data_IF_953145743717
#
_entry.id   IF_953145743717
#
_cell.length_a   1.000
_cell.length_b   1.000
_cell.length_c   1.000
_cell.angle_alpha   90.00
_cell.angle_beta   90.00
_cell.angle_gamma   90.00
#
_symmetry.space_group_name_H-M   'P 1'
#
loop_
_entity.id
_entity.type
_entity.pdbx_description
1 polymer ?
#
# COMPACT_ATOMS: atom_id res chain seq x y z
N UNK A 1 -14.75 15.84 16.89
CA UNK A 1 -14.47 14.90 16.12
C UNK A 1 -14.71 15.11 14.42
N UNK A 2 -13.12 15.00 13.88
CA UNK A 2 -13.34 15.59 12.39
C UNK A 2 -14.27 14.54 11.61
N UNK A 3 -15.29 14.80 10.66
CA UNK A 3 -15.87 13.91 9.79
C UNK A 3 -14.54 13.46 8.45
N UNK A 4 -14.19 12.27 8.19
CA UNK A 4 -13.47 11.91 7.16
C UNK A 4 -14.35 11.36 6.04
N UNK A 5 -15.16 11.30 6.02
CA UNK A 5 -16.07 10.39 4.79
C UNK A 5 -16.26 11.18 3.79
N UNK A 6 -15.48 10.71 2.76
CA UNK A 6 -15.45 11.28 1.23
C UNK A 6 -14.22 12.07 0.99
N UNK A 7 -13.27 12.05 1.92
CA UNK A 7 -12.33 12.74 2.18
C UNK A 7 -11.01 11.71 1.09
N UNK A 8 -10.08 12.65 0.51
CA UNK A 8 -8.56 11.93 -0.20
C UNK A 8 -7.20 11.28 0.67
N UNK A 9 -7.04 10.82 0.86
CA UNK A 9 -6.18 10.48 2.00
C UNK A 9 -4.89 9.60 0.91
N UNK A 10 -3.67 9.99 1.30
CA UNK A 10 -2.87 9.60 0.72
C UNK A 10 -1.77 8.87 1.67
N UNK A 11 -1.74 7.69 1.87
CA UNK A 11 -0.92 6.31 2.97
C UNK A 11 0.36 5.78 2.08
N UNK A 12 1.46 6.44 3.00
CA UNK A 12 2.73 5.18 1.97
C UNK A 12 2.97 4.31 3.21
N UNK A 13 3.31 3.32 2.51
CA UNK A 13 3.79 2.27 3.35
C UNK A 13 2.97 1.36 3.95
N UNK A 14 1.91 1.15 3.13
CA UNK A 14 0.36 0.64 3.38
C UNK A 14 0.44 -0.43 3.08
N UNK A 15 1.50 -1.38 2.45
CA UNK A 15 1.26 -2.45 2.63
C UNK A 15 1.36 -3.37 3.85
N UNK A 16 2.57 -3.00 4.66
CA UNK A 16 2.47 -3.61 5.97
C UNK A 16 2.22 -2.68 7.21
N UNK A 17 2.31 -3.64 8.72
CA UNK A 17 2.53 -2.70 9.76
C UNK A 17 1.21 -1.64 10.13
N UNK A 18 1.41 -1.03 10.06
CA UNK A 18 1.06 0.42 10.98
C UNK A 18 0.00 1.39 9.24
N UNK A 19 0.95 1.47 8.61
CA UNK A 19 0.35 1.74 7.19
C UNK A 19 -0.98 1.09 6.73
N UNK A 20 -0.78 -0.27 6.88
CA UNK A 20 -2.02 -1.20 6.43
C UNK A 20 -3.15 -1.25 7.08
N UNK A 21 -3.03 -0.96 8.55
CA UNK A 21 -3.80 -0.91 9.81
C UNK A 21 -4.33 0.86 9.65
N UNK A 22 -3.82 1.66 9.40
CA UNK A 22 -4.43 2.99 8.78
C UNK A 22 -5.16 3.09 7.86
N UNK A 23 -4.54 2.22 6.76
CA UNK A 23 -5.35 2.82 5.18
C UNK A 23 -6.80 1.89 5.49
N UNK A 24 -6.63 0.75 5.74
CA UNK A 24 -7.64 -0.29 6.60
C UNK A 24 -8.79 0.69 7.15
N UNK A 25 -8.27 1.34 8.16
CA UNK A 25 -9.14 1.92 9.25
C UNK A 25 -9.94 3.38 9.02
N UNK A 26 -9.14 3.72 7.86
CA UNK A 26 -9.51 5.12 7.04
C UNK A 26 -10.48 5.00 5.24
N UNK A 27 -10.22 3.56 5.54
CA UNK A 27 -11.46 3.07 4.21
C UNK A 27 -12.73 2.57 5.13
N UNK A 28 -12.78 1.87 5.71
CA UNK A 28 -13.92 1.93 6.50
C UNK A 28 -14.80 3.17 7.37
N UNK A 29 -13.78 4.41 7.42
CA UNK A 29 -14.24 5.39 7.72
C UNK A 29 -14.82 6.72 6.27
N UNK A 30 -14.70 5.78 4.98
CA UNK A 30 -15.20 5.93 3.82
C UNK A 30 -14.34 7.42 3.39
N UNK A 31 -13.06 7.39 3.29
CA UNK A 31 -12.03 7.69 2.80
C UNK A 31 -12.07 7.12 1.36
N UNK A 32 -11.46 8.25 0.34
CA UNK A 32 -10.90 7.70 -0.89
C UNK A 32 -9.55 7.71 -0.68
N UNK A 33 -8.49 6.60 -1.35
CA UNK A 33 -7.35 6.60 -0.98
C UNK A 33 -6.73 6.46 -1.90
N UNK A 34 -5.48 6.83 -2.04
CA UNK A 34 -4.27 6.55 -3.02
C UNK A 34 -2.94 6.24 -1.72
N UNK A 35 -2.94 4.25 -2.34
CA UNK A 35 -1.72 4.33 -1.43
C UNK A 35 -0.82 3.77 -2.16
N UNK A 36 0.90 3.36 -1.52
CA UNK A 36 1.76 3.23 -2.06
C UNK A 36 2.70 2.19 -1.29
N UNK A 37 3.13 1.10 -1.32
CA UNK A 37 4.67 0.47 -0.84
C UNK A 37 5.47 0.01 -1.69
N UNK A 38 6.58 -0.17 -1.02
CA UNK A 38 7.59 -1.12 -2.05
C UNK A 38 7.17 -2.27 -1.94
N UNK A 39 7.44 -3.34 -2.83
CA UNK A 39 7.54 -4.79 -2.46
C UNK A 39 9.03 -4.87 -2.46
N UNK A 40 9.38 -5.54 -1.46
CA UNK A 40 10.99 -5.84 -1.67
C UNK A 40 10.98 -7.15 -1.88
N UNK A 41 11.46 -7.76 -3.52
CA UNK A 41 12.02 -9.02 -3.83
C UNK A 41 12.97 -8.99 -3.47
N UNK A 42 13.02 -10.63 -2.63
CA UNK A 42 14.32 -11.11 -2.42
C UNK A 42 15.09 -11.46 -3.58
N UNK A 43 16.35 -10.48 -4.22
CA UNK A 43 16.98 -11.22 -4.95
C UNK A 43 17.76 -12.48 -4.47
N UNK A 44 17.52 -13.18 -5.19
CA UNK A 44 17.87 -14.69 -5.36
C UNK A 44 19.31 -14.60 -6.52
N UNK A 45 20.25 -14.23 -6.38
CA UNK A 45 21.14 -14.79 -7.32
C UNK A 45 20.92 -15.80 -8.47
N UNK A 46 20.32 -16.73 -7.87
CA UNK A 46 19.94 -17.87 -8.91
C UNK A 46 18.26 -17.88 -9.28
N UNK A 47 17.56 -17.13 -9.06
CA UNK A 47 16.23 -16.61 -9.47
C UNK A 47 16.17 -15.87 -10.87
N UNK A 48 15.86 -16.08 -12.04
CA UNK A 48 16.34 -15.15 -13.11
C UNK A 48 14.78 -14.42 -13.12
N UNK A 49 13.84 -15.12 -12.67
CA UNK A 49 12.29 -14.52 -12.81
C UNK A 49 12.60 -13.46 -11.26
N UNK A 50 13.21 -13.41 -10.43
CA UNK A 50 13.25 -12.35 -9.44
C UNK A 50 14.04 -10.98 -9.30
N UNK A 51 14.49 -10.78 -10.51
CA UNK A 51 14.27 -9.43 -11.45
C UNK A 51 13.88 -8.68 -12.15
N UNK A 52 12.59 -8.99 -12.68
CA UNK A 52 11.44 -8.83 -13.42
C UNK A 52 10.24 -8.67 -12.71
N UNK A 53 9.78 -7.91 -11.49
CA UNK A 53 8.84 -7.85 -10.96
C UNK A 53 7.14 -7.51 -11.96
N UNK A 54 6.82 -8.52 -12.67
CA UNK A 54 5.41 -8.71 -13.50
C UNK A 54 4.91 -7.58 -12.83
N UNK A 55 3.84 -6.77 -13.55
CA UNK A 55 2.62 -6.19 -12.78
C UNK A 55 3.00 -4.94 -12.47
N UNK A 56 3.26 -3.92 -13.80
CA UNK A 56 2.76 -2.70 -12.66
C UNK A 56 1.41 -2.85 -14.28
N UNK A 57 -0.25 -2.78 -13.54
CA UNK A 57 -0.78 -2.31 -13.73
C UNK A 57 -1.98 -1.73 -12.72
#
# INVERSE_FOLDING_TARGET
MKDLKNKVVVVTGAGSGIGRALAQALAVRGCRLAISDVKTYKLDVGDRDAVFPQEFI
#
